data_IF_754437988389
#
_entry.id   IF_754437988389
#
_cell.length_a   1.000
_cell.length_b   1.000
_cell.length_c   1.000
_cell.angle_alpha   90.00
_cell.angle_beta   90.00
_cell.angle_gamma   90.00
#
_symmetry.space_group_name_H-M   'P 1'
#
loop_
_entity.id
_entity.type
_entity.pdbx_description
1 polymer ?
#
# COMPACT_ATOMS: atom_id res chain seq x y z
N UNK A 1 -52.80 11.05 -56.27
CA UNK A 1 -51.92 11.45 -57.34
C UNK A 1 -52.71 11.50 -58.17
N UNK A 2 -53.87 10.50 -58.61
CA UNK A 2 -54.94 10.73 -60.06
C UNK A 2 -55.52 11.71 -59.92
N UNK A 3 -56.12 12.02 -58.86
CA UNK A 3 -57.70 13.00 -58.33
C UNK A 3 -57.47 14.25 -58.42
N UNK A 4 -56.08 14.68 -58.08
CA UNK A 4 -55.33 15.90 -58.01
C UNK A 4 -55.19 16.31 -58.94
N UNK A 5 -54.13 15.74 -59.97
CA UNK A 5 -54.31 15.86 -61.51
C UNK A 5 -54.99 15.97 -62.27
N UNK A 6 -56.13 15.46 -62.03
CA UNK A 6 -57.69 15.64 -62.29
C UNK A 6 -58.28 16.74 -62.39
N UNK A 7 -57.93 17.16 -61.33
CA UNK A 7 -58.65 18.70 -60.69
C UNK A 7 -57.97 19.84 -61.21
N UNK A 8 -56.48 19.92 -61.27
CA UNK A 8 -55.84 20.39 -61.65
C UNK A 8 -56.02 20.95 -63.28
N UNK A 9 -56.11 19.94 -64.15
CA UNK A 9 -56.28 20.56 -65.38
C UNK A 9 -58.25 20.48 -65.68
N UNK A 10 -58.65 20.25 -65.04
CA UNK A 10 -60.18 20.84 -64.56
C UNK A 10 -60.40 22.08 -64.28
N UNK A 11 -59.49 22.92 -63.76
CA UNK A 11 -59.56 23.83 -63.21
C UNK A 11 -58.62 25.29 -64.10
N UNK A 12 -57.41 24.18 -64.76
CA UNK A 12 -56.94 25.10 -66.18
C UNK A 12 -57.76 24.97 -67.22
N UNK A 13 -58.62 24.02 -67.23
CA UNK A 13 -59.80 24.25 -68.47
C UNK A 13 -60.58 25.10 -68.46
N UNK A 14 -61.31 25.23 -67.08
CA UNK A 14 -62.39 26.28 -67.01
C UNK A 14 -61.88 27.75 -67.11
N UNK A 15 -60.63 27.50 -66.51
CA UNK A 15 -59.77 29.45 -66.59
C UNK A 15 -59.26 29.51 -67.86
N UNK A 16 -58.98 28.76 -68.45
CA UNK A 16 -58.70 29.07 -70.54
C UNK A 16 -59.92 28.54 -70.96
N UNK A 17 -61.42 28.60 -70.72
CA UNK A 17 -62.04 28.32 -72.03
C UNK A 17 -62.75 30.08 -72.22
N UNK A 18 -62.80 30.62 -72.84
CA UNK A 18 -63.50 31.70 -73.69
C UNK A 18 -64.75 32.46 -73.15
N UNK A 19 -65.57 31.31 -72.71
CA UNK A 19 -67.17 31.61 -72.82
C UNK A 19 -67.18 31.75 -70.95
N UNK A 20 -66.31 31.68 -70.58
CA UNK A 20 -66.13 32.24 -68.86
C UNK A 20 -65.76 33.70 -68.78
N UNK A 21 -65.37 34.38 -69.81
CA UNK A 21 -64.31 35.90 -69.45
C UNK A 21 -65.36 36.63 -69.41
N UNK A 22 -65.06 37.42 -68.12
CA UNK A 22 -65.45 38.07 -67.48
C UNK A 22 -66.89 37.85 -66.26
N UNK A 23 -66.97 36.29 -66.16
CA UNK A 23 -67.71 35.94 -64.75
C UNK A 23 -66.87 35.96 -63.64
N UNK A 24 -67.07 36.15 -62.91
CA UNK A 24 -67.00 36.74 -61.36
C UNK A 24 -66.37 35.45 -60.94
N UNK A 25 -66.99 34.12 -60.63
CA UNK A 25 -66.34 32.73 -60.49
C UNK A 25 -64.78 32.21 -61.31
N UNK A 26 -64.69 32.90 -62.33
CA UNK A 26 -63.27 32.45 -63.06
C UNK A 26 -62.56 33.42 -61.96
N UNK A 27 -62.51 34.56 -62.31
CA UNK A 27 -61.55 35.72 -61.13
C UNK A 27 -61.67 35.03 -59.82
N UNK A 28 -62.77 34.40 -59.14
CA UNK A 28 -62.23 34.00 -57.78
C UNK A 28 -61.45 32.54 -57.98
N UNK A 29 -62.28 31.36 -58.95
CA UNK A 29 -61.08 30.56 -59.25
C UNK A 29 -59.57 30.96 -59.03
N UNK A 30 -59.18 31.65 -60.12
CA UNK A 30 -57.77 32.21 -60.53
C UNK A 30 -57.62 32.65 -59.12
N UNK A 31 -57.91 33.13 -58.22
CA UNK A 31 -57.00 34.14 -56.85
C UNK A 31 -57.12 33.26 -56.38
N UNK A 32 -57.73 31.67 -55.86
CA UNK A 32 -58.12 30.84 -55.10
C UNK A 32 -56.75 29.29 -56.31
N UNK A 33 -56.57 29.07 -57.27
CA UNK A 33 -55.75 28.84 -57.77
C UNK A 33 -54.06 29.31 -57.85
N UNK A 34 -54.00 30.61 -57.14
CA UNK A 34 -52.97 31.25 -57.47
C UNK A 34 -52.35 31.65 -55.59
N UNK A 35 -53.29 31.65 -55.06
CA UNK A 35 -53.37 31.57 -53.35
C UNK A 35 -52.66 29.51 -52.88
N UNK A 36 -53.03 28.70 -53.41
CA UNK A 36 -52.61 27.82 -53.22
C UNK A 36 -51.37 27.30 -54.14
N UNK A 37 -50.99 27.82 -54.96
CA UNK A 37 -49.18 28.27 -55.74
C UNK A 37 -48.06 28.76 -54.73
N UNK A 38 -48.83 29.75 -54.32
CA UNK A 38 -48.27 30.85 -53.36
C UNK A 38 -48.01 29.85 -51.74
N UNK A 39 -49.01 29.26 -51.41
CA UNK A 39 -48.97 28.67 -49.93
C UNK A 39 -47.92 27.15 -50.20
N UNK A 40 -48.13 26.53 -51.33
CA UNK A 40 -47.18 25.52 -51.94
C UNK A 40 -46.06 25.46 -51.69
N UNK A 41 -45.44 26.64 -52.70
CA UNK A 41 -44.13 27.29 -52.50
C UNK A 41 -43.73 28.07 -51.12
N UNK A 42 -44.14 28.54 -50.24
CA UNK A 42 -43.90 28.73 -49.03
C UNK A 42 -43.92 27.77 -47.73
N UNK A 43 -44.34 26.52 -48.55
CA UNK A 43 -44.45 24.97 -47.68
C UNK A 43 -42.91 24.28 -48.28
N UNK A 44 -42.87 24.36 -49.12
CA UNK A 44 -41.33 24.02 -49.99
C UNK A 44 -40.19 24.58 -49.43
N UNK A 45 -40.30 25.78 -49.11
CA UNK A 45 -39.47 27.05 -48.82
C UNK A 45 -39.29 26.37 -47.24
N UNK A 46 -40.26 26.15 -46.50
CA UNK A 46 -40.15 25.79 -44.85
C UNK A 46 -39.42 24.52 -44.81
N UNK A 47 -39.83 23.56 -45.08
CA UNK A 47 -39.19 22.20 -46.14
C UNK A 47 -38.26 22.43 -45.91
N UNK A 48 -37.16 23.06 -47.27
CA UNK A 48 -36.26 22.58 -47.53
C UNK A 48 -35.16 23.75 -46.18
N UNK A 49 -35.92 24.80 -45.55
CA UNK A 49 -35.30 25.56 -44.24
C UNK A 49 -35.00 24.30 -43.18
N UNK A 50 -36.03 23.44 -43.11
CA UNK A 50 -36.43 22.65 -42.38
C UNK A 50 -34.95 21.54 -42.45
N UNK A 51 -35.14 20.87 -43.52
CA UNK A 51 -34.12 19.91 -43.86
C UNK A 51 -32.35 20.47 -43.74
N UNK A 52 -32.08 21.59 -44.00
CA UNK A 52 -30.96 22.31 -43.63
C UNK A 52 -30.70 22.27 -42.15
N UNK A 53 -31.49 22.63 -41.24
CA UNK A 53 -31.37 22.78 -39.96
C UNK A 53 -31.52 21.34 -39.02
N UNK A 54 -31.75 20.32 -39.90
CA UNK A 54 -32.03 18.92 -39.46
C UNK A 54 -30.90 18.31 -39.44
N UNK A 55 -29.86 18.54 -40.59
CA UNK A 55 -28.55 18.04 -41.63
C UNK A 55 -27.56 19.01 -40.54
N UNK A 56 -27.52 20.32 -40.11
CA UNK A 56 -26.39 20.99 -39.46
C UNK A 56 -26.52 20.96 -37.99
N UNK A 57 -27.82 20.00 -37.55
CA UNK A 57 -28.09 19.77 -35.99
C UNK A 57 -27.53 18.26 -36.01
N UNK A 58 -27.42 17.26 -37.07
CA UNK A 58 -26.70 15.89 -36.94
C UNK A 58 -25.37 16.52 -37.16
N UNK A 59 -24.74 17.37 -37.78
CA UNK A 59 -23.22 17.14 -38.01
C UNK A 59 -22.80 17.84 -36.60
N UNK A 60 -23.51 18.97 -35.93
CA UNK A 60 -23.03 19.22 -34.71
C UNK A 60 -22.90 18.11 -33.82
N UNK A 61 -24.35 17.10 -33.93
CA UNK A 61 -24.20 16.12 -33.01
C UNK A 61 -23.17 15.49 -32.87
N UNK A 62 -22.44 14.90 -34.25
CA UNK A 62 -21.57 13.62 -34.75
C UNK A 62 -20.09 14.36 -34.17
N UNK A 63 -20.14 15.73 -34.35
CA UNK A 63 -19.04 16.02 -34.08
C UNK A 63 -18.61 16.36 -32.59
N UNK A 64 -20.06 17.05 -31.58
CA UNK A 64 -19.99 16.58 -30.34
C UNK A 64 -19.51 15.43 -29.83
N UNK A 65 -20.12 14.54 -30.05
CA UNK A 65 -20.19 12.87 -29.58
C UNK A 65 -18.78 12.30 -30.31
N UNK A 66 -18.04 12.61 -31.24
CA UNK A 66 -16.90 12.19 -31.43
C UNK A 66 -15.63 13.29 -30.26
N UNK A 67 -15.92 14.35 -30.12
CA UNK A 67 -15.14 15.00 -29.25
C UNK A 67 -15.25 14.68 -27.56
N UNK A 68 -16.39 14.14 -27.28
CA UNK A 68 -16.73 13.24 -25.90
C UNK A 68 -16.13 12.07 -26.20
N UNK A 69 -16.24 11.10 -27.03
CA UNK A 69 -15.72 9.79 -26.86
C UNK A 69 -13.86 10.32 -27.16
N UNK A 70 -13.28 11.51 -27.30
CA UNK A 70 -11.79 11.38 -27.11
C UNK A 70 -11.83 12.17 -25.62
N UNK A 71 -12.28 12.59 -25.47
CA UNK A 71 -12.19 12.92 -23.91
C UNK A 71 -12.37 12.13 -22.98
N UNK A 72 -13.70 10.48 -22.99
CA UNK A 72 -13.45 9.27 -22.19
C UNK A 72 -12.12 8.93 -22.37
N UNK A 73 -11.59 8.63 -23.43
CA UNK A 73 -10.73 7.48 -24.08
C UNK A 73 -9.25 8.27 -22.91
N UNK A 74 -8.98 9.52 -23.11
CA UNK A 74 -8.35 10.32 -22.01
C UNK A 74 -8.27 10.26 -20.91
N UNK A 75 -9.53 10.43 -20.45
CA UNK A 75 -9.84 10.01 -18.94
C UNK A 75 -9.55 8.92 -18.32
N UNK A 76 -9.95 7.69 -18.86
CA UNK A 76 -9.30 6.36 -18.95
C UNK A 76 -8.07 6.05 -19.14
N UNK A 77 -7.26 6.59 -20.00
CA UNK A 77 -6.11 6.51 -19.81
C UNK A 77 -5.60 7.44 -18.58
N UNK A 78 -5.74 8.08 -17.72
CA UNK A 78 -5.34 9.33 -16.76
C UNK A 78 -5.68 8.61 -15.69
N UNK A 79 -6.80 8.09 -15.04
CA UNK A 79 -7.36 6.70 -14.55
C UNK A 79 -6.38 5.69 -14.03
N UNK A 80 -5.73 5.09 -15.32
CA UNK A 80 -5.00 3.71 -15.51
C UNK A 80 -3.71 4.06 -14.73
N UNK A 81 -3.30 5.41 -15.17
CA UNK A 81 -1.85 5.68 -15.09
C UNK A 81 -1.95 5.80 -13.45
N UNK A 82 -3.16 7.35 -12.85
CA UNK A 82 -3.50 6.99 -11.47
C UNK A 82 -2.98 5.81 -10.41
N UNK A 83 -4.24 4.82 -10.95
CA UNK A 83 -4.16 3.21 -10.10
C UNK A 83 -3.06 2.76 -10.14
N UNK A 84 -1.88 2.35 -11.34
CA UNK A 84 -0.70 2.18 -11.29
C UNK A 84 0.42 2.89 -10.53
N UNK A 85 0.24 4.12 -9.92
CA UNK A 85 0.82 5.33 -9.33
C UNK A 85 0.37 4.90 -8.47
N UNK A 86 -0.62 4.58 -7.37
CA UNK A 86 -1.32 4.16 -6.12
C UNK A 86 -0.48 3.10 -5.90
N UNK A 87 -0.71 1.99 -6.96
CA UNK A 87 0.16 0.82 -6.30
C UNK A 87 1.34 0.86 -6.45
N UNK A 88 1.77 1.57 -7.02
CA UNK A 88 3.62 1.71 -7.07
C UNK A 88 3.96 2.13 -5.67
N UNK A 89 3.35 3.55 -5.41
CA UNK A 89 3.65 4.43 -4.05
C UNK A 89 3.10 3.22 -2.93
N UNK A 90 2.01 2.37 -2.84
CA UNK A 90 2.03 1.38 -1.81
C UNK A 90 3.12 0.89 -1.48
N UNK A 91 4.02 -0.11 -2.94
CA UNK A 91 5.00 -1.01 -3.16
C UNK A 91 5.92 -0.07 -2.43
N UNK A 92 6.12 0.96 -2.97
CA UNK A 92 7.55 1.88 -1.88
C UNK A 92 7.66 2.18 -0.71
N UNK A 93 6.07 2.17 -0.12
CA UNK A 93 5.71 2.19 1.33
C UNK A 93 5.98 1.09 2.06
N UNK A 94 5.71 0.37 1.56
CA UNK A 94 6.00 -1.35 1.60
C UNK A 94 7.24 -1.22 2.26
N UNK A 95 8.11 -1.60 0.90
CA UNK A 95 9.55 -1.17 1.17
C UNK A 95 10.90 -0.87 1.96
N UNK A 96 9.89 0.48 1.84
CA UNK A 96 10.42 1.52 2.98
C UNK A 96 10.30 1.34 4.63
N UNK A 97 8.93 0.79 4.95
CA UNK A 97 8.89 0.35 5.98
C UNK A 97 9.34 -0.97 6.45
N UNK A 98 9.83 -1.91 5.43
CA UNK A 98 10.51 -3.08 6.01
C UNK A 98 11.73 -2.76 5.93
N UNK A 99 12.44 -1.62 5.20
CA UNK A 99 13.79 -1.14 5.03
C UNK A 99 14.02 -0.49 6.74
N UNK A 100 12.71 0.16 7.09
CA UNK A 100 12.92 1.01 8.48
C UNK A 100 12.87 -0.08 9.59
N UNK A 101 12.99 -1.44 9.52
CA UNK A 101 11.97 -2.26 10.41
C UNK A 101 13.44 -3.16 10.66
N UNK A 102 14.76 -2.88 9.93
CA UNK A 102 15.66 -4.07 10.12
C UNK A 102 16.86 -3.14 10.86
N UNK A 103 17.63 -3.88 11.16
CA UNK A 103 19.32 -3.07 11.95
C UNK A 103 19.94 -2.84 10.17
N UNK A 104 20.76 -1.99 9.78
CA UNK A 104 21.45 -2.14 8.43
C UNK A 104 22.92 -3.29 8.47
N UNK A 105 23.38 -2.96 9.87
CA UNK A 105 24.41 -3.93 9.93
C UNK A 105 23.90 -5.14 10.06
N UNK A 106 23.31 -5.84 11.54
CA UNK A 106 23.05 -7.25 11.57
C UNK A 106 22.27 -7.78 10.27
N UNK A 107 20.65 -7.16 9.78
CA UNK A 107 19.89 -7.60 9.04
C UNK A 107 18.84 -8.17 9.88
N UNK A 108 19.34 -8.42 11.19
CA UNK A 108 18.06 -8.61 12.49
C UNK A 108 17.09 -7.41 12.34
N UNK A 109 15.70 -7.57 12.90
CA UNK A 109 14.84 -6.12 13.53
C UNK A 109 15.62 -5.45 14.21
N UNK A 110 14.86 -4.32 14.30
CA UNK A 110 15.95 -3.40 14.98
C UNK A 110 14.66 -2.96 15.93
N UNK A 111 15.20 -2.33 16.76
CA UNK A 111 14.28 -1.74 18.20
C UNK A 111 12.80 -1.14 17.64
N UNK A 112 12.70 -0.70 16.56
CA UNK A 112 11.38 -0.14 16.21
C UNK A 112 10.55 -1.46 15.95
N UNK A 113 10.83 -2.56 15.57
CA UNK A 113 10.03 -3.49 14.80
C UNK A 113 9.91 -4.69 16.57
N UNK A 114 10.88 -4.97 16.60
CA UNK A 114 10.85 -5.50 18.77
C UNK A 114 9.91 -4.60 19.16
N UNK A 115 9.86 -3.45 19.30
CA UNK A 115 8.82 -2.83 20.20
C UNK A 115 7.12 -2.72 19.60
N UNK A 116 7.36 -2.67 18.35
CA UNK A 116 5.74 -3.49 17.30
C UNK A 116 5.47 -4.96 18.30
N UNK A 117 6.16 -6.00 18.01
CA UNK A 117 5.83 -7.12 18.27
C UNK A 117 5.71 -7.61 19.93
N UNK A 118 6.58 -6.54 20.77
CA UNK A 118 6.29 -6.84 22.29
C UNK A 118 4.89 -6.40 22.53
N UNK A 119 4.40 -5.42 21.76
CA UNK A 119 3.12 -4.84 22.21
C UNK A 119 2.18 -5.89 21.60
N UNK A 120 2.60 -6.17 20.11
CA UNK A 120 1.30 -7.76 19.90
C UNK A 120 1.25 -8.69 21.23
N UNK A 121 2.52 -9.38 21.46
CA UNK A 121 2.60 -10.49 22.38
C UNK A 121 1.85 -10.33 24.08
N UNK A 122 2.27 -8.96 24.03
CA UNK A 122 1.40 -8.65 25.26
C UNK A 122 -0.26 -8.41 25.37
N UNK A 123 -0.88 -8.06 24.22
CA UNK A 123 -2.48 -7.84 23.67
C UNK A 123 -2.17 -9.78 23.47
N UNK A 124 -1.48 -10.28 22.60
CA UNK A 124 -2.12 -11.83 23.19
C UNK A 124 -1.80 -12.51 24.38
N UNK A 125 -0.97 -12.24 25.09
CA UNK A 125 -1.09 -13.01 26.98
C UNK A 125 -2.25 -12.12 27.64
N UNK A 126 -2.58 -10.69 27.56
CA UNK A 126 -3.99 -10.48 28.04
C UNK A 126 -5.10 -10.93 27.62
N UNK A 127 -5.24 -11.25 26.19
CA UNK A 127 -6.42 -12.64 25.94
C UNK A 127 -5.90 -13.97 25.98
N UNK A 128 -5.36 -14.58 27.45
CA UNK A 128 -5.36 -15.53 27.53
C UNK A 128 -4.26 -16.49 26.77
N UNK A 129 -3.51 -15.91 26.19
CA UNK A 129 -2.20 -16.66 25.88
C UNK A 129 -1.20 -17.02 27.05
N UNK A 130 -0.29 -18.08 26.74
CA UNK A 130 0.40 -18.34 27.40
C UNK A 130 1.61 -17.08 27.67
N UNK A 131 2.56 -16.78 28.63
CA UNK A 131 3.38 -15.99 29.01
C UNK A 131 4.70 -16.23 28.38
N UNK A 132 5.38 -14.81 27.91
CA UNK A 132 6.79 -15.43 26.61
C UNK A 132 8.05 -14.60 27.63
N UNK A 133 8.73 -14.58 26.97
CA UNK A 133 10.00 -14.74 27.96
C UNK A 133 10.78 -13.43 27.00
N UNK A 134 11.75 -12.82 27.72
CA UNK A 134 12.19 -11.60 27.04
C UNK A 134 13.87 -11.97 27.85
N UNK A 135 14.73 -11.72 26.94
CA UNK A 135 16.16 -12.28 27.29
C UNK A 135 16.88 -10.98 26.25
N UNK A 136 17.46 -10.58 27.26
CA UNK A 136 18.30 -8.94 27.07
C UNK A 136 19.83 -9.52 26.94
N UNK A 137 20.27 -9.11 25.87
CA UNK A 137 21.75 -9.85 25.59
C UNK A 137 23.14 -7.98 25.24
N UNK A 138 24.11 -8.52 25.75
CA UNK A 138 25.21 -7.37 25.55
C UNK A 138 26.42 -8.05 25.62
N UNK A 139 26.87 -7.82 24.49
CA UNK A 139 28.21 -7.82 24.11
C UNK A 139 29.61 -8.06 25.35
N UNK A 140 30.30 -8.69 25.96
CA UNK A 140 31.04 -8.35 26.98
C UNK A 140 32.00 -7.65 26.44
N UNK A 141 32.49 -6.39 27.21
CA UNK A 141 34.24 -5.94 26.52
C UNK A 141 34.24 -5.60 25.29
N UNK A 142 32.72 -5.01 24.20
CA UNK A 142 32.61 -4.45 22.89
C UNK A 142 33.21 -3.33 23.09
N UNK A 143 33.70 -2.87 23.67
CA UNK A 143 34.37 -1.19 23.21
C UNK A 143 35.38 -1.25 23.58
N UNK A 144 36.06 -2.18 24.37
CA UNK A 144 37.88 -2.78 23.87
C UNK A 144 38.06 -3.48 23.21
N UNK A 145 36.85 -4.09 22.57
CA UNK A 145 37.47 -4.50 20.60
C UNK A 145 37.33 -3.31 19.63
N UNK A 146 36.73 -2.40 20.00
CA UNK A 146 36.39 -1.38 18.86
C UNK A 146 37.69 -0.48 19.35
N UNK A 147 38.65 -0.18 20.41
CA UNK A 147 39.42 0.78 20.79
C UNK A 147 40.93 -0.19 20.57
N UNK A 148 40.52 -1.53 20.72
CA UNK A 148 41.93 -2.24 20.18
C UNK A 148 41.68 -2.49 18.52
N UNK A 149 41.14 -3.34 17.88
CA UNK A 149 40.53 -3.60 16.85
C UNK A 149 39.83 -2.74 15.71
N UNK A 150 39.79 -1.55 16.19
CA UNK A 150 39.16 -0.81 15.37
C UNK A 150 37.45 -1.27 15.37
N UNK A 151 36.28 -0.07 14.12
CA UNK A 151 35.31 -0.28 14.43
C UNK A 151 34.65 -1.36 13.46
N UNK A 152 35.54 -1.39 12.78
CA UNK A 152 35.26 -2.45 11.40
C UNK A 152 35.52 -4.20 11.70
N UNK A 153 35.82 -4.49 12.83
CA UNK A 153 36.50 -5.18 13.63
C UNK A 153 35.35 -5.74 14.31
N UNK A 154 34.62 -4.31 15.23
CA UNK A 154 33.35 -4.43 16.19
C UNK A 154 32.26 -4.83 15.21
N UNK A 155 32.24 -4.10 14.03
CA UNK A 155 30.77 -4.63 12.85
C UNK A 155 30.78 -6.26 12.51
N UNK A 156 32.01 -6.28 12.25
CA UNK A 156 32.20 -8.18 11.94
C UNK A 156 32.02 -8.86 13.26
N UNK A 157 32.08 -8.21 14.83
CA UNK A 157 32.00 -9.30 15.48
C UNK A 157 30.02 -9.18 15.52
N UNK A 158 29.77 -7.78 15.74
CA UNK A 158 28.29 -7.65 15.31
C UNK A 158 26.90 -8.42 14.91
N UNK A 159 27.83 -8.08 13.50
CA UNK A 159 27.35 -9.32 12.45
C UNK A 159 27.42 -10.94 12.86
N UNK A 160 28.26 -11.73 13.23
CA UNK A 160 28.46 -12.95 13.46
C UNK A 160 28.01 -13.62 14.54
N UNK A 161 27.52 -12.07 15.56
CA UNK A 161 27.11 -12.56 17.20
C UNK A 161 25.44 -12.69 16.34
N UNK A 162 24.82 -11.40 15.71
CA UNK A 162 23.18 -11.60 14.85
C UNK A 162 23.61 -12.73 14.22
N UNK A 163 24.22 -13.21 13.39
CA UNK A 163 24.09 -15.07 12.58
C UNK A 163 23.76 -16.29 13.57
N UNK A 164 24.78 -15.93 14.78
CA UNK A 164 24.24 -17.07 15.98
C UNK A 164 23.24 -17.13 16.37
N UNK A 165 22.58 -15.82 17.04
CA UNK A 165 21.41 -15.33 17.22
C UNK A 165 20.54 -15.87 16.91
N UNK A 166 20.39 -15.65 15.35
CA UNK A 166 18.97 -15.97 14.41
C UNK A 166 18.96 -17.75 13.77
N UNK A 167 20.40 -17.93 14.06
CA UNK A 167 20.16 -19.84 14.20
C UNK A 167 19.29 -20.57 14.84
N UNK A 168 19.68 -19.97 16.11
CA UNK A 168 19.61 -20.72 17.65
C UNK A 168 18.10 -20.57 17.90
N UNK A 169 17.26 -19.65 17.62
CA UNK A 169 16.25 -19.07 17.51
C UNK A 169 15.04 -20.03 16.74
N UNK A 170 13.94 -20.29 16.74
CA UNK A 170 13.10 -20.79 16.36
C UNK A 170 12.00 -19.97 15.64
N UNK A 171 11.30 -19.78 14.36
CA UNK A 171 10.68 -19.23 13.21
C UNK A 171 9.83 -18.14 14.18
N UNK A 172 9.37 -18.83 14.78
CA UNK A 172 8.32 -17.86 15.55
C UNK A 172 9.02 -16.68 16.82
N UNK A 173 9.75 -17.29 17.39
CA UNK A 173 10.79 -16.44 17.88
C UNK A 173 11.70 -15.30 17.43
N UNK A 174 11.70 -14.05 18.25
CA UNK A 174 11.96 -13.09 17.31
C UNK A 174 13.70 -12.50 18.29
N UNK A 175 14.76 -12.27 17.25
CA UNK A 175 15.73 -12.06 17.54
C UNK A 175 16.14 -10.61 16.94
N UNK A 176 16.72 -9.49 17.77
CA UNK A 176 17.16 -8.03 16.94
C UNK A 176 17.62 -7.60 17.96
N UNK A 177 18.56 -6.20 17.25
CA UNK A 177 19.08 -5.47 17.75
C UNK A 177 19.14 -4.68 18.44
N UNK A 178 18.84 -4.35 19.89
CA UNK A 178 17.97 -3.16 20.77
C UNK A 178 19.24 -2.20 20.54
N UNK A 179 19.99 -1.80 20.76
CA UNK A 179 21.06 -0.80 21.05
C UNK A 179 22.66 -0.90 20.41
N UNK A 180 23.58 -0.49 20.33
CA UNK A 180 24.54 -0.01 20.03
C UNK A 180 25.48 -1.89 19.86
N UNK A 181 25.63 -2.26 21.08
CA UNK A 181 26.56 -3.81 21.51
C UNK A 181 24.73 -4.94 22.21
N UNK A 182 23.88 -4.17 22.14
CA UNK A 182 23.08 -4.53 22.80
C UNK A 182 21.98 -5.74 21.78
N UNK A 183 21.21 -7.22 22.18
CA UNK A 183 20.19 -7.39 21.46
C UNK A 183 19.32 -7.87 22.40
N UNK A 184 18.25 -8.25 21.37
CA UNK A 184 16.98 -8.91 22.71
C UNK A 184 16.09 -10.02 21.74
N UNK A 185 15.91 -10.44 22.47
CA UNK A 185 15.63 -12.26 22.05
C UNK A 185 14.07 -12.02 22.67
N UNK A 186 12.79 -12.24 21.96
CA UNK A 186 11.27 -12.26 22.39
C UNK A 186 11.17 -13.76 21.87
N UNK A 187 10.69 -14.77 23.03
CA UNK A 187 10.37 -15.72 22.71
C UNK A 187 8.62 -16.28 23.33
N UNK A 188 8.19 -15.89 22.36
CA UNK A 188 6.75 -16.20 22.83
C UNK A 188 6.35 -17.55 23.19
N UNK A 189 4.83 -17.58 24.37
CA UNK A 189 4.81 -18.68 24.68
C UNK A 189 5.66 -19.35 24.86
N UNK A 190 6.52 -19.00 25.93
CA UNK A 190 7.64 -19.76 26.53
C UNK A 190 7.80 -19.49 27.62
N UNK A 191 8.04 -20.40 28.87
CA UNK A 191 8.48 -20.63 30.11
C UNK A 191 10.18 -20.41 30.51
N UNK A 192 10.40 -20.21 31.57
CA UNK A 192 11.46 -20.07 31.74
C UNK A 192 12.75 -21.19 31.56
N UNK A 193 11.72 -22.12 32.11
CA UNK A 193 12.17 -23.67 32.28
C UNK A 193 12.70 -24.20 30.94
N UNK A 194 12.30 -23.36 29.75
CA UNK A 194 12.46 -23.74 28.32
C UNK A 194 13.38 -22.83 27.68
N UNK A 195 13.00 -21.65 28.18
CA UNK A 195 14.30 -20.73 27.93
C UNK A 195 15.43 -21.06 28.33
N UNK A 196 15.85 -20.50 29.25
CA UNK A 196 16.93 -20.68 30.09
C UNK A 196 17.80 -22.13 29.08
N UNK A 197 17.77 -22.90 29.26
CA UNK A 197 18.49 -23.96 28.23
C UNK A 197 19.01 -23.58 27.00
N UNK A 198 18.11 -23.01 26.50
CA UNK A 198 18.17 -21.90 25.02
C UNK A 198 19.14 -21.01 24.88
N UNK A 199 18.84 -19.83 26.18
CA UNK A 199 19.72 -18.83 26.33
C UNK A 199 21.21 -19.40 26.81
N UNK A 200 21.32 -20.57 27.23
CA UNK A 200 22.61 -20.81 28.01
C UNK A 200 23.43 -21.45 26.44
N UNK A 201 22.64 -22.48 25.45
CA UNK A 201 23.28 -23.00 24.45
C UNK A 201 23.56 -21.83 23.50
N UNK A 202 22.84 -20.44 23.42
CA UNK A 202 23.24 -19.77 22.92
C UNK A 202 24.58 -18.64 23.54
N UNK A 203 24.86 -18.52 24.46
CA UNK A 203 26.15 -18.40 25.38
C UNK A 203 26.93 -18.94 24.64
N UNK A 204 26.87 -20.45 25.20
CA UNK A 204 28.07 -21.18 24.51
C UNK A 204 28.15 -20.90 23.18
N UNK A 205 27.40 -21.00 22.27
CA UNK A 205 27.70 -20.48 20.70
C UNK A 205 28.65 -19.43 20.71
N UNK A 206 28.27 -18.35 21.30
CA UNK A 206 28.98 -17.34 20.91
C UNK A 206 30.20 -17.31 21.77
N UNK A 207 30.74 -17.71 22.71
CA UNK A 207 32.02 -17.98 23.61
C UNK A 207 32.70 -18.95 22.25
N UNK A 208 31.93 -19.70 21.51
CA UNK A 208 33.05 -20.56 20.88
C UNK A 208 33.28 -20.09 19.06
N UNK A 209 32.68 -18.99 19.06
CA UNK A 209 32.72 -18.33 18.07
C UNK A 209 34.06 -17.92 17.46
N UNK A 210 34.71 -19.05 16.29
CA UNK A 210 36.34 -18.62 15.80
C UNK A 210 36.37 -17.16 14.54
N UNK A 211 36.71 -16.24 15.42
CA UNK A 211 36.96 -15.02 15.05
C UNK A 211 38.55 -14.67 15.08
N UNK A 212 39.18 -15.07 13.55
CA UNK A 212 40.71 -14.54 13.18
C UNK A 212 40.64 -12.91 12.86
N UNK A 213 41.62 -12.23 13.59
CA UNK A 213 41.86 -10.79 12.91
C UNK A 213 43.12 -10.86 13.37
N UNK A 214 44.00 -10.27 12.49
CA UNK A 214 45.14 -10.21 12.01
C UNK A 214 45.89 -11.39 12.62
N UNK A 215 46.07 -12.74 12.50
CA UNK A 215 46.04 -14.24 12.67
C UNK A 215 46.09 -14.32 13.96
N UNK A 216 45.50 -13.62 15.09
CA UNK A 216 45.08 -13.74 16.35
C UNK A 216 43.41 -14.03 16.72
N UNK A 217 43.25 -14.91 17.44
CA UNK A 217 41.47 -15.35 17.93
C UNK A 217 41.03 -14.41 18.78
N UNK A 218 40.37 -14.25 18.31
CA UNK A 218 39.40 -12.66 19.44
C UNK A 218 38.31 -13.78 20.20
N UNK A 219 38.55 -13.40 21.22
CA UNK A 219 37.20 -14.64 22.36
C UNK A 219 36.29 -13.13 22.51
N UNK A 220 34.92 -14.18 22.28
CA UNK A 220 33.96 -13.33 22.15
C UNK A 220 33.10 -13.61 23.88
N UNK A 221 32.09 -12.92 24.01
CA UNK A 221 31.31 -13.51 25.26
C UNK A 221 30.32 -12.18 25.25
N UNK A 222 29.30 -12.93 25.70
CA UNK A 222 27.61 -11.92 26.40
C UNK A 222 27.72 -12.28 27.59
N UNK A 223 26.64 -11.21 27.84
CA UNK A 223 25.82 -11.49 29.11
C UNK A 223 24.69 -11.49 28.71
N UNK A 224 23.68 -12.63 29.69
CA UNK A 224 22.33 -12.55 29.41
C UNK A 224 21.41 -12.14 30.95
N UNK A 225 20.17 -11.40 30.34
CA UNK A 225 19.57 -11.41 31.49
C UNK A 225 18.13 -11.65 31.44
N UNK A 226 17.02 -12.57 32.11
CA UNK A 226 16.14 -13.11 31.43
C UNK A 226 14.71 -12.93 32.43
N UNK A 227 13.62 -12.61 31.76
CA UNK A 227 12.87 -12.06 32.25
C UNK A 227 11.51 -13.27 31.84
N UNK A 228 10.96 -13.82 32.43
CA UNK A 228 9.63 -13.83 31.81
C UNK A 228 8.31 -13.15 32.44
N UNK A 229 7.16 -12.85 31.79
CA UNK A 229 6.08 -12.03 31.95
C UNK A 229 5.39 -12.52 32.61
N UNK A 230 5.02 -11.94 33.68
CA UNK A 230 3.76 -11.81 34.78
C UNK A 230 2.55 -12.06 34.20
N UNK A 231 1.39 -12.47 34.87
CA UNK A 231 0.04 -12.62 34.46
C UNK A 231 -0.38 -10.79 35.20
N UNK A 232 -0.71 -9.88 34.20
CA UNK A 232 -1.04 -8.82 34.34
C UNK A 232 -0.16 -7.64 34.39
N UNK A 233 1.24 -7.88 33.79
CA UNK A 233 2.30 -7.57 33.84
C UNK A 233 2.69 -6.92 32.21
N UNK A 234 3.14 -5.91 32.07
CA UNK A 234 3.41 -5.14 30.86
C UNK A 234 4.32 -4.95 30.41
N UNK A 235 4.63 -5.35 28.91
CA UNK A 235 6.07 -5.78 28.36
C UNK A 235 7.19 -4.98 29.03
N UNK A 236 6.87 -3.59 28.87
CA UNK A 236 8.11 -2.79 29.47
C UNK A 236 8.34 -3.33 30.92
N UNK A 237 7.48 -3.79 32.00
CA UNK A 237 7.83 -4.14 33.01
C UNK A 237 8.69 -5.28 33.52
N UNK A 238 8.38 -6.35 32.20
CA UNK A 238 9.57 -7.09 31.90
C UNK A 238 10.63 -7.16 31.41
N UNK A 239 10.42 -6.40 30.63
CA UNK A 239 11.87 -5.63 29.55
C UNK A 239 12.77 -5.00 31.05
N UNK A 240 12.52 -4.18 31.57
CA UNK A 240 12.68 -3.59 32.69
C UNK A 240 13.51 -4.60 34.19
N UNK A 241 12.74 -5.85 34.22
CA UNK A 241 13.64 -6.82 34.88
C UNK A 241 14.60 -7.60 34.17
N UNK A 242 13.89 -7.75 32.64
CA UNK A 242 15.31 -8.18 31.90
C UNK A 242 16.54 -7.72 32.04
N UNK A 243 16.28 -5.48 32.03
CA UNK A 243 17.44 -5.59 31.88
C UNK A 243 18.55 -5.41 33.00
N UNK A 244 17.84 -5.47 34.13
CA UNK A 244 18.08 -5.46 35.79
C UNK A 244 18.81 -6.89 35.79
N UNK A 245 18.33 -7.87 35.35
CA UNK A 245 18.83 -9.31 35.35
C UNK A 245 20.49 -8.74 34.36
N UNK A 246 20.27 -8.29 33.21
CA UNK A 246 21.60 -8.25 32.20
C UNK A 246 22.89 -7.47 33.48
N UNK A 247 22.23 -6.57 34.00
CA UNK A 247 23.02 -5.29 34.78
C UNK A 247 23.71 -6.01 35.72
N UNK A 248 23.14 -7.49 36.75
CA UNK A 248 23.53 -8.12 37.50
C UNK A 248 24.40 -9.39 37.40
N UNK A 249 24.02 -9.80 35.86
CA UNK A 249 25.19 -10.01 35.07
C UNK A 249 26.50 -10.07 34.94
N UNK A 250 26.71 -8.54 34.33
CA UNK A 250 27.53 -7.93 34.16
C UNK A 250 28.51 -7.24 35.20
N UNK A 251 27.80 -7.23 36.48
CA UNK A 251 28.29 -7.01 37.68
C UNK A 251 29.06 -8.41 38.50
N UNK A 252 28.49 -9.37 37.94
CA UNK A 252 29.06 -10.36 39.02
C UNK A 252 29.76 -11.30 38.30
N UNK A 253 30.89 -10.66 36.75
CA UNK A 253 32.03 -11.06 36.52
C UNK A 253 31.67 -11.25 34.82
N UNK A 254 30.57 -11.28 34.19
CA UNK A 254 30.26 -11.26 33.13
C UNK A 254 29.80 -12.96 32.56
N UNK A 255 29.36 -13.07 31.12
CA UNK A 255 29.66 -14.26 30.37
C UNK A 255 28.97 -15.40 30.96
N UNK A 256 27.38 -14.90 31.77
CA UNK A 256 26.59 -15.66 32.31
C UNK A 256 25.08 -15.16 31.74
N UNK A 257 24.45 -15.83 32.51
CA UNK A 257 22.59 -15.97 32.41
C UNK A 257 22.07 -15.52 33.57
N UNK A 258 22.08 -14.51 33.95
CA UNK A 258 20.70 -13.94 35.24
C UNK A 258 19.57 -13.99 34.95
N UNK A 259 18.41 -14.60 35.51
CA UNK A 259 17.42 -14.61 35.70
C UNK A 259 16.45 -13.90 36.94
N UNK A 260 16.35 -12.92 36.35
CA UNK A 260 15.25 -11.67 36.97
C UNK A 260 14.00 -12.84 38.45
N UNK A 261 14.41 -12.05 39.33
CA UNK A 261 13.62 -12.60 40.39
C UNK A 261 12.18 -12.33 40.14
N UNK A 262 10.94 -13.35 40.62
CA UNK A 262 10.23 -13.76 40.30
C UNK A 262 9.69 -12.49 41.34
N UNK A 263 9.04 -11.69 41.27
CA UNK A 263 8.18 -10.75 42.79
C UNK A 263 7.41 -11.00 42.65
N UNK A 264 7.36 -11.28 43.88
CA UNK A 264 5.77 -12.12 44.98
C UNK A 264 4.75 -11.02 45.14
#
# INVERSE_FOLDING_TARGET
MSAERELDQLVESLLSDPQHYGHPLREALARLQQQNLDQLSRLERIARISDGYQSLAREQNLSLSERYHRQLRQLEKVARISDRYQDMLRDLNLALKEASLRDALTGLPNRRMLMERLRDEEQRSQCGAQPFVLAMVDVDHFKQINDTWGHDVGDQVLSQIAAVLQGAVRGYDLCGRWGGEEFLLLLPETSLNIAVPVIERLRGRLRDLDLCVAGERLSISASFGVAEQHPGEGYSQTLNRADSALLEAKHSGRDRCVIAPLQA
#
